data_IF_044162870384
#
_entry.id   IF_044162870384
#
_cell.length_a   1.000
_cell.length_b   1.000
_cell.length_c   1.000
_cell.angle_alpha   90.00
_cell.angle_beta   90.00
_cell.angle_gamma   90.00
#
_symmetry.space_group_name_H-M   'P 1'
#
loop_
_entity.id
_entity.type
_entity.pdbx_description
1 polymer ?
#
# COMPACT_ATOMS: atom_id res chain seq x y z
N UNK A 1 14.14 15.95 -22.81
CA UNK A 1 15.44 15.87 -21.62
C UNK A 1 14.59 15.57 -20.46
N UNK A 2 13.54 15.29 -20.01
CA UNK A 2 13.25 15.10 -18.72
C UNK A 2 13.23 13.68 -18.88
N UNK A 3 12.75 12.58 -20.12
CA UNK A 3 13.08 11.75 -20.14
C UNK A 3 14.56 10.61 -19.91
N UNK A 4 15.34 11.90 -20.32
CA UNK A 4 16.37 11.01 -20.19
C UNK A 4 17.25 11.29 -18.70
N UNK A 5 16.80 11.90 -17.94
CA UNK A 5 17.41 11.88 -16.61
C UNK A 5 16.67 10.93 -16.19
N UNK A 6 15.54 10.62 -15.92
CA UNK A 6 14.83 9.99 -15.58
C UNK A 6 15.51 8.18 -15.90
N UNK A 7 15.77 8.44 -17.17
CA UNK A 7 16.35 6.79 -17.20
C UNK A 7 17.82 6.99 -17.30
N UNK A 8 18.86 7.67 -16.72
CA UNK A 8 20.05 8.05 -16.21
C UNK A 8 19.84 7.24 -14.57
N UNK A 9 18.55 8.00 -13.71
CA UNK A 9 18.17 7.65 -12.50
C UNK A 9 17.67 6.12 -12.65
N UNK A 10 17.15 6.11 -13.37
CA UNK A 10 16.78 4.53 -13.35
C UNK A 10 17.72 3.51 -13.13
N UNK A 11 18.72 3.68 -14.05
CA UNK A 11 20.25 2.49 -14.27
C UNK A 11 20.76 2.59 -13.22
N UNK A 12 20.80 3.57 -12.36
CA UNK A 12 21.78 3.30 -10.73
C UNK A 12 21.53 2.71 -10.17
N UNK A 13 20.26 2.88 -9.30
CA UNK A 13 20.02 2.19 -8.28
C UNK A 13 18.66 1.75 -8.06
N UNK A 14 17.76 2.66 -8.83
CA UNK A 14 16.48 2.69 -8.68
C UNK A 14 16.29 0.66 -9.40
N UNK A 15 17.19 0.50 -11.10
CA UNK A 15 17.16 -0.98 -11.49
C UNK A 15 17.30 -2.16 -10.66
N UNK A 16 18.09 -2.16 -9.48
CA UNK A 16 18.11 -3.00 -8.22
C UNK A 16 17.52 -3.06 -7.49
N UNK A 17 16.49 -2.11 -7.40
CA UNK A 17 15.51 -2.11 -6.80
C UNK A 17 14.40 -2.63 -7.12
N UNK A 18 13.87 -2.31 -8.25
CA UNK A 18 12.94 -2.95 -8.83
C UNK A 18 13.41 -4.77 -9.29
N UNK A 19 14.66 -5.17 -9.30
CA UNK A 19 14.73 -6.06 -9.75
C UNK A 19 14.77 -7.12 -7.99
N UNK A 20 14.68 -6.35 -6.97
CA UNK A 20 14.80 -7.18 -5.47
C UNK A 20 13.22 -6.97 -5.00
N UNK A 21 11.99 -5.82 -5.79
CA UNK A 21 11.02 -6.28 -5.31
C UNK A 21 10.17 -7.43 -6.54
N UNK A 22 10.90 -7.91 -7.38
CA UNK A 22 10.46 -8.67 -8.41
C UNK A 22 10.72 -10.34 -8.10
N UNK A 23 12.09 -9.97 -7.43
CA UNK A 23 12.59 -11.19 -6.25
C UNK A 23 11.84 -11.60 -5.26
N UNK A 24 11.28 -11.00 -4.47
CA UNK A 24 10.24 -10.87 -3.51
C UNK A 24 8.94 -11.47 -3.77
N UNK A 25 8.60 -10.64 -4.53
CA UNK A 25 7.11 -11.43 -5.93
C UNK A 25 7.39 -13.07 -5.89
N UNK A 26 8.10 -13.16 -6.50
CA UNK A 26 9.01 -14.67 -7.65
C UNK A 26 8.75 -16.00 -5.93
N UNK A 27 9.78 -15.05 -4.47
CA UNK A 27 9.41 -15.81 -3.35
C UNK A 27 8.43 -16.44 -2.87
N UNK A 28 7.24 -15.06 -2.64
CA UNK A 28 6.40 -15.40 -2.36
C UNK A 28 5.20 -15.89 -3.36
N UNK A 29 5.49 -16.45 -4.40
CA UNK A 29 5.20 -17.79 -5.59
C UNK A 29 5.48 -18.60 -5.48
N UNK A 30 6.69 -18.71 -5.24
CA UNK A 30 7.75 -19.97 -5.22
C UNK A 30 7.50 -20.77 -3.61
N UNK A 31 7.12 -20.27 -2.30
CA UNK A 31 6.83 -20.70 -1.12
C UNK A 31 5.34 -20.83 -0.77
N UNK A 32 4.29 -20.06 -1.47
CA UNK A 32 3.53 -20.06 -1.10
C UNK A 32 2.20 -20.24 -2.34
N UNK A 33 2.27 -21.11 -3.57
CA UNK A 33 1.77 -21.02 -4.95
C UNK A 33 0.25 -21.03 -4.70
N UNK A 34 -0.35 -21.76 -3.93
CA UNK A 34 -1.89 -22.21 -3.89
C UNK A 34 -2.03 -20.61 -3.30
N UNK A 35 -1.85 -20.39 -2.12
CA UNK A 35 -2.17 -18.85 -1.40
C UNK A 35 -2.35 -18.14 -1.96
N UNK A 36 -1.00 -17.34 -3.48
CA UNK A 36 -0.65 -16.92 -4.60
C UNK A 36 -1.72 -16.60 -5.36
N UNK A 37 -2.40 -17.69 -6.22
CA UNK A 37 -3.27 -17.97 -6.63
C UNK A 37 -4.54 -17.54 -6.33
N UNK A 38 -4.99 -17.81 -5.14
CA UNK A 38 -5.91 -17.16 -4.76
C UNK A 38 -5.83 -15.64 -3.98
N UNK A 39 -4.79 -15.39 -3.94
CA UNK A 39 -4.24 -13.69 -3.32
C UNK A 39 -4.70 -12.91 -5.07
N UNK A 40 -4.41 -13.78 -6.47
CA UNK A 40 -4.38 -13.19 -7.55
C UNK A 40 -6.05 -12.64 -7.69
N UNK A 41 -6.31 -13.85 -7.31
CA UNK A 41 -8.13 -13.51 -7.61
C UNK A 41 -9.05 -12.62 -6.76
N UNK A 42 -8.49 -11.69 -5.70
CA UNK A 42 -8.93 -11.08 -4.84
C UNK A 42 -9.58 -9.79 -4.76
N UNK A 43 -9.40 -9.06 -6.27
CA UNK A 43 -10.42 -8.07 -6.28
C UNK A 43 -11.68 -8.74 -7.16
N UNK A 44 -11.72 -10.03 -7.45
CA UNK A 44 -12.76 -10.40 -8.64
C UNK A 44 -13.39 -11.63 -7.09
N UNK A 45 -12.78 -11.73 -6.08
CA UNK A 45 -13.55 -13.29 -4.92
C UNK A 45 -13.25 -12.84 -3.68
N UNK A 46 -14.05 -12.85 -3.10
CA UNK A 46 -13.71 -12.68 -1.28
C UNK A 46 -13.24 -13.50 -0.35
N UNK A 47 -13.26 -15.20 -1.46
CA UNK A 47 -13.20 -16.34 -0.85
C UNK A 47 -11.24 -16.83 -0.23
N UNK A 48 -10.93 -15.82 -0.47
CA UNK A 48 -9.32 -15.55 -0.08
C UNK A 48 -9.64 -15.02 1.63
N UNK A 49 -10.60 -13.90 1.51
CA UNK A 49 -10.34 -13.58 2.80
C UNK A 49 -11.03 -14.07 4.06
N UNK A 50 -12.17 -14.52 3.59
CA UNK A 50 -12.97 -15.74 4.03
C UNK A 50 -12.30 -16.94 4.58
N UNK A 51 -11.25 -17.89 3.98
CA UNK A 51 -10.66 -18.79 4.08
C UNK A 51 -9.41 -18.70 4.84
N UNK A 52 -8.60 -17.49 4.45
CA UNK A 52 -7.54 -17.38 5.19
C UNK A 52 -7.61 -16.68 6.53
N UNK A 53 -8.37 -15.88 6.88
CA UNK A 53 -8.32 -15.50 7.78
C UNK A 53 -8.50 -16.36 9.47
N UNK A 54 -9.14 -17.14 8.95
CA UNK A 54 -9.20 -18.57 10.00
C UNK A 54 -7.68 -19.14 10.01
N UNK A 55 -6.68 -18.52 10.69
CA UNK A 55 -5.47 -19.78 11.51
C UNK A 55 -4.78 -20.33 10.64
N UNK A 56 -3.38 -20.17 10.26
CA UNK A 56 -2.34 -19.98 10.15
C UNK A 56 -1.21 -19.36 10.17
N UNK A 57 0.11 -20.05 11.23
CA UNK A 57 1.02 -19.10 11.09
C UNK A 57 1.95 -18.76 9.64
N UNK A 58 2.03 -19.72 8.76
CA UNK A 58 1.78 -19.49 7.45
C UNK A 58 1.72 -18.15 6.22
N UNK A 59 0.11 -18.20 6.83
CA UNK A 59 -0.43 -16.75 6.71
C UNK A 59 -0.40 -15.44 6.95
N UNK A 60 0.21 -15.44 8.09
CA UNK A 60 0.84 -14.73 8.74
C UNK A 60 2.18 -14.08 8.46
N UNK A 61 3.21 -15.36 8.19
CA UNK A 61 4.47 -14.73 7.49
C UNK A 61 4.00 -14.15 6.16
N UNK A 62 3.14 -14.72 4.74
CA UNK A 62 2.90 -14.34 3.82
C UNK A 62 2.10 -12.96 3.67
N UNK A 63 1.44 -12.15 4.79
CA UNK A 63 0.69 -11.01 4.77
C UNK A 63 2.01 -10.04 5.62
N UNK A 64 2.90 -10.45 6.54
CA UNK A 64 4.49 -9.65 6.46
C UNK A 64 5.21 -9.42 5.91
N UNK A 65 5.14 -10.45 4.14
CA UNK A 65 6.03 -10.01 3.50
C UNK A 65 5.59 -9.13 2.44
N UNK A 66 4.23 -9.54 2.26
CA UNK A 66 3.38 -8.69 1.28
C UNK A 66 3.27 -6.87 2.09
N UNK A 67 3.31 -7.07 2.87
CA UNK A 67 3.46 -5.83 3.66
C UNK A 67 4.69 -4.41 3.51
N UNK A 68 5.73 -5.68 3.55
CA UNK A 68 7.34 -5.09 2.87
C UNK A 68 7.37 -4.71 1.47
N UNK A 69 6.53 -5.62 0.81
CA UNK A 69 6.57 -5.50 -0.40
C UNK A 69 5.80 -4.45 -0.51
N UNK A 70 4.38 -3.93 -0.12
CA UNK A 70 3.58 -2.57 -0.41
C UNK A 70 4.41 -1.05 -0.01
N UNK A 71 5.39 -1.27 1.52
CA UNK A 71 6.33 -0.38 1.76
C UNK A 71 7.23 0.10 0.37
N UNK A 72 8.33 -1.27 -0.24
CA UNK A 72 9.22 -0.81 -1.14
C UNK A 72 8.32 -0.10 -2.61
N UNK A 73 7.35 -0.80 -2.58
CA UNK A 73 6.73 -0.44 -4.29
C UNK A 73 5.96 1.06 -3.94
N UNK A 74 5.46 1.41 -3.27
CA UNK A 74 5.00 2.85 -2.83
C UNK A 74 6.37 3.75 -2.51
N UNK A 75 7.03 3.24 -2.03
CA UNK A 75 8.56 4.31 -2.14
C UNK A 75 8.82 4.39 -3.30
N UNK A 76 9.05 3.96 -4.14
CA UNK A 76 9.60 3.67 -5.56
C UNK A 76 8.38 4.88 -6.15
N UNK A 77 7.35 4.45 -6.15
CA UNK A 77 6.20 5.31 -6.80
C UNK A 77 6.35 6.93 -6.79
N UNK A 78 6.15 6.98 -5.34
CA UNK A 78 6.37 8.48 -4.57
C UNK A 78 7.48 8.98 -4.76
N UNK A 79 8.53 8.22 -5.15
CA UNK A 79 10.17 8.79 -5.73
C UNK A 79 10.27 9.28 -7.06
N UNK A 80 9.88 8.46 -8.39
CA UNK A 80 9.57 8.86 -9.18
C UNK A 80 8.89 9.78 -9.58
N UNK A 81 7.49 9.83 -8.94
CA UNK A 81 6.40 10.57 -9.12
C UNK A 81 7.09 12.06 -8.67
N UNK A 82 7.48 12.45 -7.27
CA UNK A 82 8.26 13.45 -6.89
C UNK A 82 9.42 13.80 -8.12
N UNK A 83 10.64 13.06 -8.62
CA UNK A 83 11.50 13.04 -9.45
C UNK A 83 10.76 13.79 -10.66
N UNK A 84 9.88 13.24 -11.54
CA UNK A 84 8.73 13.72 -12.29
C UNK A 84 8.37 15.13 -12.52
N UNK A 85 7.46 15.75 -11.28
CA UNK A 85 7.20 16.50 -11.01
C UNK A 85 8.28 17.57 -10.81
N UNK A 86 9.51 17.75 -10.28
CA UNK A 86 10.87 18.23 -9.85
C UNK A 86 10.54 18.99 -8.58
N UNK A 87 9.77 18.02 -7.57
CA UNK A 87 9.39 18.70 -6.40
C UNK A 87 10.55 18.80 -5.92
N UNK A 88 11.47 20.28 -5.74
CA UNK A 88 12.41 20.42 -4.72
C UNK A 88 12.20 19.81 -3.27
N UNK A 89 12.29 18.60 -3.11
CA UNK A 89 12.44 18.33 -1.79
C UNK A 89 13.83 18.41 -0.87
N UNK A 90 14.06 19.68 -0.39
CA UNK A 90 15.26 20.35 0.29
C UNK A 90 15.44 18.68 1.22
N UNK A 91 16.09 17.56 1.46
CA UNK A 91 16.33 16.81 2.33
C UNK A 91 17.86 16.99 3.20
N UNK A 92 17.62 16.20 4.32
CA UNK A 92 18.83 16.26 5.03
C UNK A 92 19.99 15.49 4.90
N UNK A 93 20.19 14.21 4.38
CA UNK A 93 20.25 12.92 4.15
C UNK A 93 21.01 12.66 2.93
N UNK A 94 20.84 13.40 2.02
CA UNK A 94 21.68 12.63 0.41
C UNK A 94 21.14 12.24 -0.22
N UNK A 95 19.86 11.68 0.30
CA UNK A 95 19.63 9.64 0.00
C UNK A 95 18.08 10.31 0.10
N UNK A 96 17.43 11.13 -1.34
CA UNK A 96 16.38 11.67 -1.00
C UNK A 96 15.39 10.28 -1.06
N UNK A 97 15.27 8.91 -1.46
CA UNK A 97 14.93 7.48 -1.57
C UNK A 97 14.57 7.42 -0.18
N UNK A 98 15.50 7.27 0.71
CA UNK A 98 15.42 6.93 1.97
C UNK A 98 14.82 7.48 2.78
N UNK A 99 14.62 8.81 2.95
CA UNK A 99 13.70 9.72 3.77
C UNK A 99 12.24 9.53 3.32
N UNK A 100 11.69 9.45 1.95
CA UNK A 100 10.36 8.89 1.18
C UNK A 100 10.10 7.76 1.94
N UNK A 101 11.10 6.19 1.56
CA UNK A 101 11.05 5.07 2.05
C UNK A 101 10.63 5.56 3.68
N UNK A 102 11.40 5.98 4.52
CA UNK A 102 11.21 6.14 5.99
C UNK A 102 10.34 6.61 6.42
N UNK A 103 9.57 8.01 5.65
CA UNK A 103 8.13 8.47 5.84
C UNK A 103 7.11 7.64 5.60
N UNK A 104 6.92 6.95 4.58
CA UNK A 104 6.32 5.80 4.10
C UNK A 104 6.12 4.93 5.04
N UNK A 105 7.29 3.93 5.42
CA UNK A 105 7.11 2.87 6.64
C UNK A 105 6.71 4.22 7.81
N UNK A 106 6.84 4.89 8.53
CA UNK A 106 6.33 5.63 9.35
C UNK A 106 5.06 5.77 9.26
N UNK A 107 4.34 6.35 8.35
CA UNK A 107 3.01 6.30 7.83
C UNK A 107 2.21 4.98 7.61
N UNK A 108 2.90 4.24 6.96
CA UNK A 108 1.98 2.62 7.29
C UNK A 108 2.03 1.79 9.05
N UNK A 109 2.80 2.33 9.90
CA UNK A 109 3.33 1.62 11.06
C UNK A 109 2.23 2.53 11.81
N UNK A 110 2.14 3.70 11.59
CA UNK A 110 1.59 4.53 12.45
C UNK A 110 -0.33 4.05 12.55
N UNK A 111 0.01 4.16 11.26
CA UNK A 111 -1.89 3.69 10.39
C UNK A 111 -2.21 2.06 11.11
N UNK A 112 -0.88 0.90 10.82
CA UNK A 112 -1.48 0.04 11.71
C UNK A 112 -1.22 0.17 13.39
N UNK A 113 -0.70 0.96 13.97
CA UNK A 113 -0.76 0.68 15.07
C UNK A 113 -1.79 1.18 16.01
N UNK A 114 -2.49 2.26 15.17
CA UNK A 114 -3.69 2.94 15.75
C UNK A 114 -4.81 1.96 15.39
N UNK A 115 -5.14 0.98 13.99
CA UNK A 115 -6.01 0.00 13.85
C UNK A 115 -6.02 -0.54 14.85
N UNK A 116 -4.93 -1.25 15.12
CA UNK A 116 -4.66 -2.02 16.68
C UNK A 116 -5.05 -1.82 17.90
N UNK A 117 -5.14 -0.18 18.42
CA UNK A 117 -5.38 0.32 19.09
C UNK A 117 -6.54 0.64 19.70
N UNK A 118 -6.93 0.78 18.54
CA UNK A 118 -8.83 1.03 18.85
C UNK A 118 -9.62 -0.28 18.66
N UNK A 119 -9.04 -1.85 17.92
CA UNK A 119 -9.69 -2.56 18.30
C UNK A 119 -9.41 -3.14 20.30
N UNK A 120 -8.53 -2.73 20.30
CA UNK A 120 -8.41 -2.89 22.32
C UNK A 120 -9.42 -2.29 23.05
N UNK A 121 -9.80 -0.77 22.71
CA UNK A 121 -10.93 0.19 23.23
C UNK A 121 -11.67 -0.21 22.98
N UNK A 122 -12.48 -0.94 21.72
CA UNK A 122 -13.72 -0.92 21.88
C UNK A 122 -14.47 -2.70 21.57
N UNK A 123 -13.15 -3.59 22.24
CA UNK A 123 -12.89 -4.58 21.97
C UNK A 123 -14.00 -5.54 20.89
N UNK A 124 -13.36 -4.95 19.78
CA UNK A 124 -13.50 -5.56 18.35
C UNK A 124 -12.28 -5.95 17.82
N UNK A 125 -12.12 -7.23 18.86
CA UNK A 125 -10.65 -7.85 18.60
C UNK A 125 -10.94 -8.62 16.84
N UNK A 126 -12.01 -9.74 16.91
CA UNK A 126 -12.42 -9.97 15.36
C UNK A 126 -12.49 -9.39 14.35
N UNK A 127 -13.04 -8.45 13.98
CA UNK A 127 -13.38 -7.53 13.10
C UNK A 127 -12.14 -6.49 13.13
N UNK A 128 -11.61 -5.93 13.89
CA UNK A 128 -10.14 -5.89 13.55
C UNK A 128 -9.12 -6.14 12.73
N UNK A 129 -8.80 -7.72 13.13
CA UNK A 129 -8.02 -8.43 12.85
C UNK A 129 -8.52 -8.95 11.48
N UNK A 130 -9.78 -9.30 10.67
CA UNK A 130 -10.13 -9.44 9.57
C UNK A 130 -9.77 -8.15 8.58
N UNK A 131 -10.13 -7.22 9.33
CA UNK A 131 -9.95 -5.79 8.75
C UNK A 131 -8.80 -5.65 8.13
N UNK A 132 -7.66 -5.48 9.02
CA UNK A 132 -6.18 -5.46 9.21
C UNK A 132 -5.74 -6.12 7.66
N UNK A 133 -5.99 -7.34 7.75
CA UNK A 133 -5.30 -8.91 6.95
C UNK A 133 -6.14 -8.06 5.70
N UNK A 134 -6.81 -8.01 5.50
CA UNK A 134 -7.88 -7.69 3.98
C UNK A 134 -7.38 -5.82 3.74
N UNK A 135 -7.02 -5.24 4.88
CA UNK A 135 -6.33 -3.85 4.54
C UNK A 135 -4.77 -4.11 3.67
N UNK A 136 -4.00 -4.99 4.62
CA UNK A 136 -2.55 -5.56 3.93
C UNK A 136 -3.02 -6.01 2.42
N UNK A 137 -3.88 -6.79 2.12
CA UNK A 137 -3.82 -7.70 1.43
C UNK A 137 -4.26 -6.92 -0.15
N UNK A 138 -5.22 -5.92 0.12
CA UNK A 138 -5.46 -4.95 -1.08
C UNK A 138 -4.54 -4.48 -1.29
N UNK A 139 -3.97 -3.72 -0.76
CA UNK A 139 -2.87 -2.88 -0.54
C UNK A 139 -1.70 -2.83 -1.35
N UNK A 140 -1.37 -4.43 -0.57
CA UNK A 140 -0.11 -4.51 -1.54
C UNK A 140 -0.26 -5.24 -3.04
N UNK A 141 -1.98 -6.04 -3.20
CA UNK A 141 -2.22 -6.48 -4.42
C UNK A 141 -2.27 -5.36 -5.35
N UNK A 142 -2.44 -3.97 -5.02
CA UNK A 142 -2.33 -2.83 -5.47
C UNK A 142 -0.51 -2.28 -5.88
N UNK A 143 -0.04 -2.58 -4.70
CA UNK A 143 1.14 -2.21 -5.35
C UNK A 143 2.69 -3.16 -5.91
N UNK A 144 1.60 -4.27 -6.28
CA UNK A 144 2.18 -5.47 -6.92
C UNK A 144 1.99 -4.71 -8.66
N UNK A 145 0.65 -4.59 -8.60
CA UNK A 145 0.15 -3.37 -9.96
C UNK A 145 0.76 -2.50 -10.27
N UNK A 146 0.88 -1.41 -9.28
CA UNK A 146 2.25 -0.10 -9.44
C UNK A 146 3.26 -0.77 -9.76
N UNK A 147 3.69 -1.62 -9.23
CA UNK A 147 5.15 -1.78 -9.10
C UNK A 147 5.66 -2.23 -10.61
N UNK A 148 4.56 -3.45 -11.25
CA UNK A 148 4.87 -3.59 -12.70
C UNK A 148 4.59 -2.79 -13.58
N UNK A 149 3.55 -1.62 -13.74
CA UNK A 149 3.33 -0.73 -14.87
C UNK A 149 4.39 0.15 -14.75
N UNK A 150 4.83 0.42 -13.38
CA UNK A 150 6.15 1.35 -13.15
C UNK A 150 7.52 0.82 -13.84
N UNK A 151 7.68 -0.11 -13.77
CA UNK A 151 8.96 -0.95 -14.25
C UNK A 151 8.02 -0.51 -16.12
N UNK A 152 7.13 -0.92 -16.65
CA UNK A 152 7.05 -0.56 -17.86
C UNK A 152 7.41 0.92 -18.16
N UNK A 153 6.83 1.93 -17.46
CA UNK A 153 6.65 3.32 -17.84
C UNK A 153 8.08 3.83 -18.02
N UNK A 154 9.15 3.16 -17.57
CA UNK A 154 10.66 3.45 -16.88
C UNK A 154 11.46 3.14 -18.69
N UNK A 155 10.77 1.96 -19.25
CA UNK A 155 11.28 1.70 -20.73
C UNK A 155 10.46 2.49 -21.89
N UNK A 156 9.56 3.27 -21.52
CA UNK A 156 8.71 4.05 -22.21
C UNK A 156 9.42 5.18 -22.63
N UNK A 157 9.46 5.58 -24.53
CA UNK A 157 9.86 6.10 -25.21
C UNK A 157 9.50 7.95 -24.48
N UNK A 158 8.05 7.74 -23.83
CA UNK A 158 7.46 8.86 -23.77
C UNK A 158 6.76 8.64 -22.19
N UNK A 159 7.15 9.85 -21.78
CA UNK A 159 6.17 9.96 -20.27
C UNK A 159 5.62 11.27 -19.96
N UNK A 160 4.42 10.69 -19.97
CA UNK A 160 3.27 11.76 -19.65
C UNK A 160 3.06 11.64 -18.49
N UNK A 161 2.17 12.94 -17.61
CA UNK A 161 1.70 13.19 -16.52
C UNK A 161 0.55 12.42 -16.02
N UNK A 162 -0.04 12.14 -17.16
CA UNK A 162 -1.68 11.30 -17.63
C UNK A 162 -0.79 9.70 -16.83
N UNK A 163 -0.07 9.35 -16.74
CA UNK A 163 -0.12 8.25 -16.46
C UNK A 163 0.61 7.66 -15.20
N UNK A 164 0.99 8.87 -14.74
CA UNK A 164 1.18 8.76 -12.88
C UNK A 164 -0.63 9.08 -12.35
N UNK A 165 -1.33 9.93 -12.71
CA UNK A 165 -2.43 10.07 -12.70
C UNK A 165 -3.32 8.32 -12.71
N UNK A 166 -3.45 7.89 -14.15
CA UNK A 166 -4.14 6.61 -14.09
C UNK A 166 -3.64 5.70 -13.21
N UNK A 167 -2.47 5.89 -13.29
CA UNK A 167 -1.98 4.47 -11.93
C UNK A 167 -2.66 4.88 -10.20
N UNK A 168 -2.56 6.45 -9.78
CA UNK A 168 -2.68 6.67 -9.02
C UNK A 168 -4.16 6.13 -8.60
N UNK A 169 -5.13 6.64 -9.61
CA UNK A 169 -6.78 6.28 -9.65
C UNK A 169 -6.88 4.84 -9.56
N UNK A 170 -6.40 3.61 -10.53
CA UNK A 170 -6.06 2.40 -9.78
C UNK A 170 -6.19 1.99 -8.86
N UNK A 171 -5.00 2.70 -8.20
CA UNK A 171 -4.78 2.34 -6.33
C UNK A 171 -5.59 2.59 -5.99
N UNK A 172 -6.21 3.54 -6.28
CA UNK A 172 -7.63 4.45 -4.82
C UNK A 172 -8.62 3.30 -5.38
N UNK A 173 -9.13 3.10 -6.62
CA UNK A 173 -10.45 1.76 -6.73
C UNK A 173 -10.17 0.50 -6.08
N UNK A 174 -8.62 -0.15 -6.13
CA UNK A 174 -8.78 -1.27 -5.83
C UNK A 174 -8.74 -1.04 -4.56
N UNK A 175 -8.19 0.35 -3.59
CA UNK A 175 -8.67 0.28 -1.81
C UNK A 175 -9.86 0.20 -2.00
N UNK A 176 -10.10 0.55 -2.24
CA UNK A 176 -11.93 1.19 -2.26
C UNK A 176 -12.69 0.13 -2.49
N UNK A 177 -12.50 -0.95 -3.32
CA UNK A 177 -12.93 -2.52 -3.74
C UNK A 177 -12.98 -3.42 -2.58
N UNK A 178 -11.84 -3.08 -1.99
CA UNK A 178 -10.71 -3.70 -0.46
C UNK A 178 -12.07 -3.13 0.88
N UNK A 179 -12.30 -1.64 1.15
CA UNK A 179 -13.67 -1.37 2.21
C UNK A 179 -14.40 -1.81 1.57
N UNK A 180 -15.34 -1.85 0.44
CA UNK A 180 -16.89 -2.46 0.28
C UNK A 180 -16.66 -3.82 0.44
N UNK A 181 -15.72 -5.06 0.03
CA UNK A 181 -15.17 -6.33 0.59
C UNK A 181 -15.56 -6.85 2.18
N UNK A 182 -14.89 -5.83 2.95
CA UNK A 182 -14.53 -5.74 3.89
C UNK A 182 -16.20 -5.50 4.63
N UNK A 183 -16.79 -5.02 4.55
CA UNK A 183 -18.09 -3.95 5.14
C UNK A 183 -19.03 -5.28 4.94
N UNK A 184 -19.16 -5.76 3.27
CA UNK A 184 -19.67 -7.16 3.09
C UNK A 184 -19.47 -8.45 3.85
N UNK A 185 -18.16 -8.76 3.83
CA UNK A 185 -17.81 -9.97 4.90
C UNK A 185 -18.60 -9.32 6.43
N UNK A 186 -18.46 -8.66 7.13
CA UNK A 186 -18.56 -8.03 8.57
C UNK A 186 -20.27 -7.47 8.62
N UNK A 187 -20.88 -7.20 7.87
CA UNK A 187 -22.22 -6.68 8.17
C UNK A 187 -22.81 -7.16 9.35
N UNK A 188 -22.89 -8.80 9.29
CA UNK A 188 -24.06 -8.90 11.11
C UNK A 188 -23.47 -8.27 12.53
N UNK A 189 -21.67 -8.09 12.32
CA UNK A 189 -21.44 -7.64 13.17
C UNK A 189 -21.05 -6.56 13.88
N UNK A 190 -21.15 -5.74 12.28
CA UNK A 190 -21.57 -3.97 12.40
C UNK A 190 -22.71 -3.80 12.49
N UNK A 191 -23.59 -4.42 11.98
CA UNK A 191 -25.17 -3.23 12.05
C UNK A 191 -25.13 -2.26 13.20
N UNK A 192 -25.24 -2.79 14.34
CA UNK A 192 -25.62 -2.07 15.54
C UNK A 192 -24.86 -0.90 15.83
N UNK A 193 -23.41 -0.62 15.10
CA UNK A 193 -22.66 1.01 15.26
C UNK A 193 -22.18 0.68 14.06
N UNK A 194 -22.75 0.66 12.96
CA UNK A 194 -22.12 1.39 11.91
C UNK A 194 -22.41 3.20 11.28
N UNK A 195 -23.05 3.68 12.54
CA UNK A 195 -22.61 4.95 12.45
C UNK A 195 -20.92 5.34 12.92
N UNK A 196 -21.29 4.82 14.63
CA UNK A 196 -19.93 4.78 15.21
C UNK A 196 -18.79 4.14 14.19
N UNK A 197 -18.70 3.20 13.03
CA UNK A 197 -17.85 3.14 12.69
C UNK A 197 -17.43 3.85 11.53
N UNK A 198 -18.29 4.35 10.55
CA UNK A 198 -17.85 5.39 9.56
C UNK A 198 -17.70 6.80 10.49
N UNK A 199 -17.84 7.15 11.18
CA UNK A 199 -17.18 8.57 12.36
C UNK A 199 -15.93 8.28 12.35
N UNK A 200 -15.77 7.59 12.91
CA UNK A 200 -14.61 7.04 13.27
C UNK A 200 -13.09 6.48 12.01
N UNK A 201 -13.99 6.02 11.36
CA UNK A 201 -13.24 5.94 9.46
C UNK A 201 -12.62 7.14 9.06
N UNK A 202 -13.72 8.05 8.92
CA UNK A 202 -13.13 8.86 8.60
C UNK A 202 -12.55 10.26 9.24
N UNK A 203 -12.43 10.39 10.66
CA UNK A 203 -11.88 10.94 11.85
C UNK A 203 -10.48 10.55 11.21
N UNK A 204 -10.27 9.25 11.53
CA UNK A 204 -8.69 8.60 11.26
C UNK A 204 -8.02 8.57 10.10
N UNK A 205 -8.93 8.24 8.55
CA UNK A 205 -7.78 8.62 7.81
C UNK A 205 -8.40 9.86 7.07
N UNK A 206 -8.18 10.46 7.76
CA UNK A 206 -7.95 11.96 7.53
C UNK A 206 -7.23 12.87 8.59
N UNK A 207 -7.35 12.33 9.61
CA UNK A 207 -6.04 13.01 11.05
C UNK A 207 -4.75 13.02 10.53
N UNK A 208 -4.45 12.02 10.16
CA UNK A 208 -2.84 11.96 9.72
C UNK A 208 -2.31 13.17 8.39
N UNK A 209 -3.22 13.42 7.42
CA UNK A 209 -3.05 14.32 6.89
C UNK A 209 -3.29 15.81 7.00
N UNK A 210 -4.33 15.91 8.13
CA UNK A 210 -4.80 17.30 8.96
C UNK A 210 -3.30 17.80 9.75
N UNK A 211 -2.83 16.24 10.47
CA UNK A 211 -1.15 16.68 11.31
C UNK A 211 0.01 16.92 10.63
N UNK A 212 0.04 15.89 9.14
CA UNK A 212 0.90 16.45 8.08
C UNK A 212 1.14 18.15 7.55
N UNK A 213 -0.10 18.65 7.31
CA UNK A 213 -1.20 19.63 6.89
C UNK A 213 -0.35 21.08 7.97
N UNK A 214 -0.94 21.12 8.87
CA UNK A 214 -0.81 21.92 10.00
C UNK A 214 0.87 21.75 10.34
N UNK A 215 1.60 20.70 10.31
CA UNK A 215 2.64 20.76 10.46
C UNK A 215 3.76 21.40 9.44
N UNK A 216 3.36 21.35 7.77
CA UNK A 216 3.70 22.18 6.94
C UNK A 216 3.30 24.12 7.26
N UNK A 217 2.28 24.08 7.89
CA UNK A 217 2.09 25.70 7.86
C UNK A 217 2.45 26.30 9.39
N UNK A 218 3.15 25.33 10.28
CA UNK A 218 4.47 26.16 11.21
C UNK A 218 5.75 26.03 10.91
N UNK A 219 6.32 25.64 9.88
CA UNK A 219 7.85 25.74 9.53
C UNK A 219 7.58 26.74 8.37
#
# INVERSE_FOLDING_TARGET
MESKLLQEAFLSWTFPLFLFIFVIIALLKATYPHHFSEYLKLPFNNKYIIIYEKKERKVQLFTVVSFFLQWFSLSLFFYIWGQFFKINLSLSTGFLFLDIALVILCFLILKLFIQKGISYLFDLKGFSKTYIFSRIAYSSYASIFITTFLFFLMFSTSLREIYFYILLTILLIINILGWINIIKINQKTIKPYIIYFILYLCTFEIAPYVFLICKSNIL
#
